data_IF_085861953058
#
_entry.id   IF_085861953058
#
_cell.length_a   1.000
_cell.length_b   1.000
_cell.length_c   1.000
_cell.angle_alpha   90.00
_cell.angle_beta   90.00
_cell.angle_gamma   90.00
#
_symmetry.space_group_name_H-M   'P 1'
#
loop_
_entity.id
_entity.type
_entity.pdbx_description
1 polymer ?
#
# COMPACT_ATOMS: atom_id res chain seq x y z
N UNK A 1 4.89 -19.88 22.78
CA UNK A 1 5.52 -18.49 21.81
C UNK A 1 4.47 -17.49 22.09
N UNK A 2 4.44 -16.62 23.11
CA UNK A 2 3.60 -15.89 23.43
C UNK A 2 3.62 -14.90 22.59
N UNK A 3 2.30 -14.36 21.58
CA UNK A 3 2.09 -13.61 21.09
C UNK A 3 1.67 -12.06 21.85
N UNK A 4 2.47 -11.09 21.69
CA UNK A 4 2.10 -9.96 22.68
C UNK A 4 1.41 -8.91 22.07
N UNK A 5 0.23 -8.42 23.12
CA UNK A 5 -0.80 -7.54 22.80
C UNK A 5 -0.45 -6.92 21.34
N UNK A 6 -1.30 -7.28 20.67
CA UNK A 6 -1.82 -6.28 19.39
C UNK A 6 -1.79 -5.03 19.86
N UNK A 7 -0.63 -4.00 18.58
CA UNK A 7 -1.26 -2.84 19.29
C UNK A 7 -2.48 -2.69 18.71
N UNK A 8 -3.47 -1.77 19.14
CA UNK A 8 -4.87 -1.69 18.95
C UNK A 8 -4.89 -0.17 17.61
N UNK A 9 -3.69 -0.02 16.95
CA UNK A 9 -3.61 0.92 16.23
C UNK A 9 -3.20 -0.26 15.08
N UNK A 10 -3.21 -1.27 14.83
CA UNK A 10 -2.54 -2.08 13.70
C UNK A 10 -3.57 -3.00 13.39
N UNK A 11 -4.21 -2.87 12.06
CA UNK A 11 -5.25 -3.84 11.70
C UNK A 11 -4.70 -5.40 11.22
N UNK A 12 -5.47 -6.39 11.25
CA UNK A 12 -4.73 -7.66 11.34
C UNK A 12 -4.52 -7.69 9.61
N UNK A 13 -4.25 -7.16 8.64
CA UNK A 13 -3.84 -7.05 7.54
C UNK A 13 -4.62 -8.01 6.43
N UNK A 14 -5.79 -8.90 6.99
CA UNK A 14 -6.61 -9.52 6.66
C UNK A 14 -7.54 -9.20 5.22
N UNK A 15 -8.08 -7.48 5.45
CA UNK A 15 -8.98 -6.93 4.38
C UNK A 15 -8.53 -5.62 4.44
N UNK A 16 -8.95 -4.95 3.59
CA UNK A 16 -9.00 -3.35 3.06
C UNK A 16 -8.81 -2.89 4.78
N UNK A 17 -7.89 -1.72 4.60
CA UNK A 17 -7.14 -0.74 5.21
C UNK A 17 -8.56 -0.03 6.01
N UNK A 18 -8.98 0.41 7.36
CA UNK A 18 -9.77 0.95 7.56
C UNK A 18 -9.57 2.24 7.26
N UNK A 19 -10.44 2.62 7.16
CA UNK A 19 -10.73 4.05 6.83
C UNK A 19 -10.96 5.23 7.40
N UNK A 20 -10.90 4.51 9.05
CA UNK A 20 -11.07 5.44 10.21
C UNK A 20 -9.73 5.92 10.55
N UNK A 21 -8.53 5.24 10.14
CA UNK A 21 -7.08 5.18 10.19
C UNK A 21 -6.36 6.26 9.55
N UNK A 22 -7.48 6.86 8.78
CA UNK A 22 -6.92 8.37 7.87
C UNK A 22 -6.82 9.50 8.85
N UNK A 23 -7.39 9.88 9.75
CA UNK A 23 -7.11 10.65 11.03
C UNK A 23 -5.00 10.56 11.06
N UNK A 24 -4.52 9.58 10.98
CA UNK A 24 -3.28 9.78 10.71
C UNK A 24 -2.73 9.08 9.07
N UNK A 25 -2.75 9.83 8.23
CA UNK A 25 -2.34 9.73 6.84
C UNK A 25 -0.87 8.64 6.78
N UNK A 26 -0.24 9.13 7.46
CA UNK A 26 1.22 8.00 7.39
C UNK A 26 1.04 7.04 8.43
N UNK A 27 0.13 6.66 9.26
CA UNK A 27 -0.42 5.37 9.90
C UNK A 27 -1.27 4.52 8.80
N UNK A 28 -2.33 4.88 8.02
CA UNK A 28 -2.85 4.63 6.88
C UNK A 28 -1.62 4.06 5.70
N UNK A 29 -1.14 5.01 5.45
CA UNK A 29 -0.49 3.97 4.61
C UNK A 29 0.84 3.21 5.06
N UNK A 30 1.03 3.29 6.28
CA UNK A 30 2.22 1.86 6.99
C UNK A 30 0.88 0.82 6.95
N UNK A 31 -0.11 0.52 7.41
CA UNK A 31 -0.72 0.00 7.16
C UNK A 31 -1.16 -0.51 5.86
N UNK A 32 -1.46 0.16 5.13
CA UNK A 32 -1.43 -0.34 3.34
C UNK A 32 0.35 -1.02 3.14
N UNK A 33 0.75 -0.69 3.65
CA UNK A 33 2.15 -1.32 3.20
C UNK A 33 2.16 -2.79 3.89
N UNK A 34 1.47 -3.25 5.56
CA UNK A 34 1.31 -4.52 6.30
C UNK A 34 0.46 -4.97 5.01
N UNK A 35 -0.50 -4.72 4.50
CA UNK A 35 -1.51 -5.62 3.69
C UNK A 35 -1.21 -5.92 2.54
N UNK A 36 -0.42 -4.97 1.98
CA UNK A 36 0.76 -5.65 0.21
C UNK A 36 1.85 -6.43 0.79
N UNK A 37 2.42 -6.49 2.10
CA UNK A 37 3.38 -7.76 2.47
C UNK A 37 2.51 -9.15 3.05
N UNK A 38 1.51 -8.84 3.30
CA UNK A 38 0.26 -10.48 3.33
C UNK A 38 0.18 -10.63 1.82
N UNK A 39 -0.19 -9.50 1.29
CA UNK A 39 -0.57 -10.35 -0.21
C UNK A 39 0.38 -10.71 -1.20
N UNK A 40 1.43 -10.24 -0.58
CA UNK A 40 2.77 -10.74 -1.63
C UNK A 40 3.18 -12.26 -0.96
N UNK A 41 2.79 -12.44 -0.07
CA UNK A 41 2.78 -13.78 0.93
C UNK A 41 1.79 -14.82 -0.13
N UNK A 42 0.85 -14.18 -0.31
CA UNK A 42 -0.28 -15.12 -0.76
C UNK A 42 -0.07 -15.37 -2.22
N UNK A 43 0.38 -14.33 -3.28
CA UNK A 43 1.13 -14.43 -4.19
C UNK A 43 2.91 -15.47 -4.51
N UNK A 44 2.82 -15.73 -3.32
CA UNK A 44 3.91 -16.26 -3.33
C UNK A 44 3.96 -18.15 -3.23
N UNK A 45 2.41 -17.88 -2.49
CA UNK A 45 1.95 -19.44 -2.08
C UNK A 45 1.66 -19.98 -3.09
N UNK A 46 0.87 -19.05 -4.16
CA UNK A 46 0.09 -19.23 -5.74
C UNK A 46 1.39 -19.77 -5.99
N UNK A 47 2.45 -19.26 -6.70
CA UNK A 47 3.65 -19.35 -7.34
C UNK A 47 4.10 -20.74 -6.78
N UNK A 48 4.32 -20.86 -5.47
CA UNK A 48 4.46 -21.78 -5.07
C UNK A 48 3.94 -23.21 -5.63
N UNK A 49 2.78 -23.51 -5.84
CA UNK A 49 2.56 -24.79 -6.62
C UNK A 49 1.31 -25.35 -5.66
N UNK A 50 1.36 -25.27 -4.24
CA UNK A 50 -0.40 -25.67 -3.75
C UNK A 50 -2.06 -25.33 -4.79
N UNK A 51 -2.39 -25.92 -4.77
CA UNK A 51 -3.93 -25.71 -5.59
C UNK A 51 -4.38 -24.07 -4.77
N UNK A 52 -4.79 -23.26 -6.02
CA UNK A 52 -4.66 -21.99 -5.15
C UNK A 52 -6.03 -22.29 -4.47
N UNK A 53 -5.95 -21.86 -3.34
CA UNK A 53 -6.97 -20.89 -2.20
C UNK A 53 -7.74 -20.06 -3.31
N UNK A 54 -8.94 -20.43 -3.51
CA UNK A 54 -9.96 -18.98 -4.22
C UNK A 54 -10.51 -18.22 -3.32
N UNK A 55 -10.37 -17.71 -1.79
CA UNK A 55 -10.41 -17.04 -1.12
C UNK A 55 -9.09 -15.95 -1.48
N UNK A 56 -7.63 -16.94 -1.42
CA UNK A 56 -6.83 -15.82 -1.22
C UNK A 56 -6.53 -15.58 -2.39
N UNK A 57 -6.53 -16.01 -3.89
CA UNK A 57 -6.88 -15.51 -4.91
C UNK A 57 -7.88 -14.24 -5.21
N UNK A 58 -9.08 -14.23 -5.20
CA UNK A 58 -9.90 -13.43 -4.65
C UNK A 58 -9.09 -11.93 -4.02
N UNK A 59 -8.65 -11.80 -3.04
CA UNK A 59 -8.14 -11.26 -2.58
C UNK A 59 -7.07 -10.45 -2.60
N UNK A 60 -5.89 -11.00 -3.10
CA UNK A 60 -5.07 -10.61 -4.22
C UNK A 60 -5.76 -9.80 -5.73
N UNK A 61 -6.72 -10.16 -6.17
CA UNK A 61 -7.00 -9.65 -7.30
C UNK A 61 -8.26 -8.70 -6.52
N UNK A 62 -8.49 -8.40 -5.42
CA UNK A 62 -9.05 -7.04 -4.97
C UNK A 62 -8.32 -6.11 -4.58
N UNK A 63 -6.81 -6.87 -4.26
CA UNK A 63 -6.27 -5.48 -3.76
C UNK A 63 -5.52 -5.00 -4.48
N UNK A 64 -5.07 -5.98 -5.39
CA UNK A 64 -4.39 -5.40 -6.95
C UNK A 64 -5.28 -4.22 -7.70
N UNK A 65 -6.60 -4.63 -8.11
CA UNK A 65 -7.62 -3.30 -8.19
C UNK A 65 -8.32 -2.68 -8.16
N UNK A 66 -8.28 -2.79 -6.45
CA UNK A 66 -9.04 -1.54 -5.94
C UNK A 66 -8.35 -0.81 -4.93
N UNK A 67 -7.30 -1.55 -4.41
CA UNK A 67 -6.66 -1.22 -3.37
C UNK A 67 -4.94 -0.31 -3.68
N UNK A 68 -3.92 -0.87 -4.33
CA UNK A 68 -3.42 -0.71 -4.93
C UNK A 68 -3.35 0.36 -5.79
N UNK A 69 -3.87 0.57 -6.54
CA UNK A 69 -3.96 1.92 -7.15
C UNK A 69 -4.28 3.13 -6.76
N UNK A 70 -5.15 3.52 -5.66
CA UNK A 70 -5.33 4.46 -4.52
C UNK A 70 -4.01 4.92 -3.88
N UNK A 71 -3.07 3.68 -3.13
CA UNK A 71 -2.13 3.52 -2.23
C UNK A 71 -1.05 4.49 -3.48
N UNK A 72 -0.79 3.59 -4.72
CA UNK A 72 0.51 4.58 -5.85
C UNK A 72 0.25 5.77 -5.71
N UNK A 73 -1.78 6.01 -5.84
CA UNK A 73 -2.01 7.76 -6.39
C UNK A 73 -1.76 8.63 -4.96
N UNK A 74 -1.57 8.27 -3.76
CA UNK A 74 -1.10 8.81 -2.86
C UNK A 74 -0.17 9.04 -2.45
N UNK A 75 1.06 8.18 -3.17
CA UNK A 75 2.06 8.24 -2.99
C UNK A 75 2.35 9.49 -4.01
N UNK A 76 2.22 9.01 -5.46
CA UNK A 76 2.70 9.93 -6.80
C UNK A 76 2.20 11.45 -6.70
N UNK A 77 1.06 11.59 -6.14
CA UNK A 77 0.59 12.91 -6.33
C UNK A 77 0.70 14.10 -5.12
N UNK A 78 0.82 13.10 -3.95
CA UNK A 78 0.80 13.89 -2.93
C UNK A 78 2.42 13.70 -2.29
N UNK A 79 2.32 12.41 -1.48
CA UNK A 79 3.40 12.14 -0.29
C UNK A 79 4.95 12.22 -1.20
N UNK A 80 5.40 11.96 -2.70
CA UNK A 80 6.41 12.22 -3.37
C UNK A 80 6.59 13.40 -3.36
N UNK A 81 5.84 14.52 -4.12
CA UNK A 81 5.74 16.02 -4.40
C UNK A 81 5.78 16.69 -2.88
N UNK A 82 5.25 15.98 -1.83
CA UNK A 82 5.53 16.96 -0.18
C UNK A 82 6.77 16.82 -0.05
N UNK A 83 7.23 15.22 -0.31
CA UNK A 83 8.87 14.84 0.24
C UNK A 83 9.78 16.03 -0.50
N UNK A 84 9.65 15.86 -1.64
CA UNK A 84 10.72 16.85 -2.81
C UNK A 84 10.71 18.28 -2.26
N UNK A 85 9.58 18.93 -2.08
CA UNK A 85 9.25 20.10 -1.30
C UNK A 85 9.98 20.37 -0.12
N UNK A 86 10.28 19.29 1.43
CA UNK A 86 10.21 19.61 2.67
C UNK A 86 11.86 18.98 3.01
N UNK A 87 12.21 17.70 2.49
CA UNK A 87 13.41 17.24 3.16
C UNK A 87 14.63 18.33 2.49
N UNK A 88 15.83 18.47 2.82
CA UNK A 88 16.67 19.48 2.82
C UNK A 88 17.44 18.60 1.71
N UNK A 89 18.67 19.08 0.81
CA UNK A 89 19.70 18.47 -0.15
C UNK A 89 20.37 16.82 0.82
N UNK A 90 20.93 17.34 1.50
CA UNK A 90 21.46 16.30 2.61
C UNK A 90 20.47 15.20 2.82
N UNK A 91 19.15 15.00 2.51
CA UNK A 91 18.57 13.78 2.99
C UNK A 91 18.90 13.14 1.73
N UNK A 92 19.08 13.82 0.46
CA UNK A 92 19.18 13.08 -0.69
C UNK A 92 17.89 12.07 -1.19
N UNK A 93 16.71 12.84 -0.51
CA UNK A 93 15.26 11.72 -0.62
C UNK A 93 14.47 11.61 -2.33
N UNK A 94 15.54 12.37 -3.04
CA UNK A 94 15.03 12.58 -4.86
C UNK A 94 15.59 11.07 -5.20
N UNK A 95 16.57 10.62 -5.25
CA UNK A 95 17.19 9.67 -5.98
C UNK A 95 16.29 8.07 -5.03
N UNK A 96 15.98 8.23 -4.09
CA UNK A 96 14.61 6.87 -3.73
C UNK A 96 13.35 7.28 -4.43
N UNK A 97 12.78 8.30 -4.26
CA UNK A 97 11.69 8.69 -4.63
C UNK A 97 11.89 8.75 -6.62
N UNK A 98 12.93 9.11 -7.13
CA UNK A 98 13.04 8.06 -8.43
C UNK A 98 13.37 6.73 -8.90
N UNK A 99 13.73 6.40 -7.93
CA UNK A 99 13.59 4.81 -8.22
C UNK A 99 12.25 3.98 -7.58
N UNK A 100 11.76 4.75 -6.99
CA UNK A 100 10.24 4.04 -6.60
C UNK A 100 8.72 4.55 -7.68
N UNK A 101 9.11 5.64 -8.14
CA UNK A 101 8.63 6.12 -9.53
C UNK A 101 8.68 4.89 -10.66
N UNK A 102 9.74 4.74 -10.92
CA UNK A 102 10.45 3.71 -11.69
C UNK A 102 9.73 2.54 -11.34
N UNK A 103 9.90 1.75 -10.14
CA UNK A 103 9.34 0.93 -10.00
C UNK A 103 7.78 0.80 -10.03
N UNK A 104 6.32 1.73 -9.63
CA UNK A 104 5.86 1.79 -9.67
C UNK A 104 5.05 1.76 -11.22
N UNK A 105 5.41 2.69 -12.55
CA UNK A 105 5.91 2.18 -13.58
C UNK A 105 5.42 0.89 -14.24
N UNK A 106 7.09 -0.16 -13.64
CA UNK A 106 6.71 -1.23 -13.89
C UNK A 106 5.69 -2.01 -13.25
N UNK A 107 4.74 -1.73 -11.91
CA UNK A 107 3.81 -2.09 -11.81
C UNK A 107 2.85 -1.67 -12.51
N UNK A 108 2.41 -0.77 -13.18
CA UNK A 108 1.23 -0.28 -13.57
C UNK A 108 1.62 -1.40 -14.99
N UNK A 109 2.77 -1.84 -15.65
CA UNK A 109 2.72 -2.78 -16.89
C UNK A 109 2.52 -4.29 -16.71
N UNK A 110 2.95 -4.48 -15.03
CA UNK A 110 3.28 -6.09 -15.31
C UNK A 110 1.49 -6.23 -14.64
N UNK A 111 0.88 -5.29 -13.52
CA UNK A 111 -0.31 -5.87 -12.79
C UNK A 111 -1.35 -6.52 -13.91
N UNK A 112 -1.99 -5.50 -14.85
CA UNK A 112 -2.70 -5.96 -15.57
C UNK A 112 -2.83 -7.53 -15.91
N UNK A 113 -1.50 -7.78 -16.20
CA UNK A 113 -1.16 -9.36 -16.75
C UNK A 113 -0.93 -10.72 -16.09
N UNK A 114 -0.85 -10.12 -14.58
CA UNK A 114 -1.23 -10.63 -13.48
C UNK A 114 -2.47 -10.86 -12.78
N UNK A 115 -3.56 -9.63 -13.08
CA UNK A 115 -4.79 -9.81 -13.23
C UNK A 115 -5.60 -10.37 -14.01
N UNK A 116 -4.81 -10.57 -15.44
CA UNK A 116 -5.83 -11.72 -16.17
C UNK A 116 -4.91 -13.28 -15.84
N UNK A 117 -3.85 -13.29 -16.08
CA UNK A 117 -3.61 -14.71 -15.16
C UNK A 117 -3.88 -15.12 -14.19
N UNK A 118 -4.40 -14.50 -12.98
CA UNK A 118 -5.30 -14.66 -11.95
C UNK A 118 -6.85 -15.10 -11.86
N UNK A 119 -6.97 -14.35 -13.25
CA UNK A 119 -8.79 -14.36 -13.23
C UNK A 119 -9.12 -15.59 -14.37
N UNK A 120 -8.10 -16.02 -15.03
CA UNK A 120 -7.93 -17.37 -15.74
C UNK A 120 -7.57 -18.77 -14.86
N UNK A 121 -7.19 -18.31 -14.19
CA UNK A 121 -6.92 -19.36 -12.43
C UNK A 121 -8.25 -19.49 -11.86
N UNK A 122 -8.77 -18.75 -11.70
CA UNK A 122 -10.23 -18.45 -11.00
C UNK A 122 -11.30 -19.35 -11.32
N UNK A 123 -10.98 -18.77 -12.86
CA UNK A 123 -12.36 -19.70 -13.72
C UNK A 123 -12.20 -20.98 -14.15
N UNK A 124 -10.98 -21.51 -13.74
CA UNK A 124 -10.68 -22.91 -14.31
C UNK A 124 -9.90 -22.96 -15.83
N UNK A 125 -9.95 -22.00 -16.49
CA UNK A 125 -10.05 -22.01 -17.75
C UNK A 125 -8.13 -21.83 -18.05
N UNK A 126 -7.34 -22.19 -17.25
CA UNK A 126 -6.11 -21.93 -17.14
C UNK A 126 -5.23 -23.01 -15.90
N UNK A 127 -4.56 -23.53 -16.24
CA UNK A 127 -3.45 -24.20 -15.03
C UNK A 127 -1.97 -23.20 -14.57
N UNK A 128 -1.46 -23.66 -13.91
CA UNK A 128 -0.60 -23.15 -12.85
C UNK A 128 0.77 -23.20 -13.91
N UNK A 129 1.41 -22.94 -14.77
CA UNK A 129 2.03 -22.79 -15.45
C UNK A 129 3.95 -22.55 -14.84
N UNK A 130 4.73 -23.02 -15.31
CA UNK A 130 5.92 -22.34 -14.89
C UNK A 130 6.27 -21.31 -14.84
N UNK A 131 5.90 -20.84 -16.18
CA UNK A 131 6.54 -19.31 -16.53
C UNK A 131 5.19 -18.01 -16.07
N UNK A 132 4.28 -18.46 -15.75
CA UNK A 132 2.90 -17.56 -14.57
C UNK A 132 3.55 -17.84 -13.13
N UNK A 133 4.14 -18.93 -12.51
CA UNK A 133 4.36 -19.06 -11.51
C UNK A 133 6.13 -17.80 -11.20
N UNK A 134 7.16 -18.13 -12.17
CA UNK A 134 8.05 -17.73 -12.48
C UNK A 134 8.04 -15.81 -12.29
N UNK A 135 6.90 -15.31 -13.16
CA UNK A 135 5.83 -14.03 -13.04
C UNK A 135 5.81 -13.35 -11.51
N UNK A 136 4.80 -14.17 -11.10
CA UNK A 136 4.18 -14.21 -9.65
C UNK A 136 4.74 -13.84 -9.02
N UNK A 137 6.31 -14.84 -8.54
CA UNK A 137 7.44 -14.37 -7.89
C UNK A 137 8.33 -13.59 -8.30
N UNK A 138 8.25 -13.16 -8.97
CA UNK A 138 9.21 -11.80 -9.77
C UNK A 138 8.41 -10.65 -8.99
N UNK A 139 7.03 -10.72 -9.64
CA UNK A 139 6.35 -9.58 -8.88
C UNK A 139 6.45 -9.43 -7.23
N UNK A 140 5.74 -10.24 -6.53
CA UNK A 140 6.06 -10.45 -5.66
C UNK A 140 7.56 -9.85 -4.88
N UNK A 141 8.43 -10.37 -5.11
CA UNK A 141 10.03 -9.80 -5.03
C UNK A 141 9.80 -8.51 -5.15
N UNK A 142 9.45 -7.61 -6.33
CA UNK A 142 9.68 -6.45 -6.71
C UNK A 142 9.19 -5.80 -5.53
N UNK A 143 7.44 -6.01 -5.55
CA UNK A 143 6.68 -5.27 -3.98
C UNK A 143 7.24 -5.38 -3.14
N UNK A 144 8.24 -6.41 -2.25
CA UNK A 144 8.79 -6.48 -1.13
C UNK A 144 9.60 -6.08 -1.39
N UNK A 145 10.17 -5.73 -2.08
CA UNK A 145 11.55 -4.45 -2.34
C UNK A 145 11.64 -3.26 -2.14
N UNK A 146 10.44 -2.83 -3.11
CA UNK A 146 9.70 -1.39 -3.25
C UNK A 146 9.46 -0.97 -1.35
N UNK A 147 8.74 -1.91 -0.72
CA UNK A 147 7.91 -2.08 0.05
C UNK A 147 9.57 -1.65 1.16
N UNK A 148 10.50 -2.36 1.14
CA UNK A 148 11.62 -1.93 1.69
C UNK A 148 12.08 -0.41 1.91
N UNK A 149 12.18 -0.35 0.88
CA UNK A 149 12.51 1.24 0.73
C UNK A 149 11.52 2.17 1.21
N UNK A 150 10.21 2.16 1.06
CA UNK A 150 9.20 2.73 1.76
C UNK A 150 9.30 2.86 3.22
N UNK A 151 9.07 1.86 4.08
CA UNK A 151 9.41 1.89 5.15
C UNK A 151 10.34 2.58 6.15
N UNK A 152 12.18 2.44 4.79
CA UNK A 152 13.70 2.36 5.33
C UNK A 152 13.90 3.48 5.83
N UNK A 153 13.01 4.04 4.56
CA UNK A 153 13.40 6.10 3.94
C UNK A 153 12.88 6.57 3.87
N UNK A 154 11.34 6.39 3.37
CA UNK A 154 10.04 7.38 3.25
C UNK A 154 9.51 7.62 4.14
N UNK A 155 9.10 6.77 4.93
CA UNK A 155 8.05 6.94 5.93
C UNK A 155 8.66 7.71 6.42
N UNK A 156 10.07 6.93 7.25
CA UNK A 156 11.20 8.04 8.11
C UNK A 156 11.05 9.27 7.94
N UNK A 157 11.54 9.55 6.54
CA UNK A 157 11.30 11.44 6.62
C UNK A 157 9.56 11.43 5.82
N UNK A 158 8.56 11.09 5.84
CA UNK A 158 7.33 11.64 6.12
C UNK A 158 7.07 12.15 7.33
N UNK A 159 7.90 11.44 8.25
CA UNK A 159 7.55 11.61 9.83
C UNK A 159 8.43 13.17 10.17
N UNK A 160 9.33 12.97 9.58
CA UNK A 160 10.43 14.12 10.46
C UNK A 160 10.25 15.62 9.45
N UNK A 161 10.15 15.52 8.46
CA UNK A 161 9.99 16.68 7.96
C UNK A 161 9.04 17.55 7.20
N UNK A 162 7.55 16.61 6.93
CA UNK A 162 6.13 17.53 6.56
C UNK A 162 5.75 17.99 8.21
N UNK A 163 5.05 19.52 8.08
CA UNK A 163 4.46 20.40 8.69
C UNK A 163 2.94 19.85 9.15
N UNK A 164 2.36 20.04 10.25
CA UNK A 164 0.77 19.40 10.51
C UNK A 164 -0.02 19.67 9.20
N UNK A 165 -0.53 20.95 9.15
CA UNK A 165 -0.19 21.23 8.02
C UNK A 165 -0.42 20.64 6.40
N UNK A 166 0.25 19.98 6.36
CA UNK A 166 0.99 19.43 5.12
C UNK A 166 0.50 17.96 4.89
N UNK A 167 0.37 17.37 6.53
CA UNK A 167 -0.45 16.07 6.43
C UNK A 167 -1.89 15.88 6.83
N UNK A 168 -2.58 17.52 7.25
CA UNK A 168 -3.66 17.86 7.02
C UNK A 168 -3.99 17.83 5.67
N UNK A 169 -3.18 18.19 4.68
CA UNK A 169 -3.64 18.42 3.10
C UNK A 169 -3.85 16.86 2.69
N UNK A 170 -2.55 16.16 2.45
CA UNK A 170 -2.37 15.00 2.40
C UNK A 170 -3.77 13.71 2.93
N UNK A 171 -4.19 14.17 4.19
CA UNK A 171 -5.07 13.26 4.53
C UNK A 171 -6.44 13.99 3.71
N UNK A 172 -6.69 14.96 3.49
CA UNK A 172 -7.95 15.72 3.12
C UNK A 172 -8.16 14.92 1.43
N UNK A 173 -6.79 15.09 0.92
CA UNK A 173 -6.57 14.03 -0.75
C UNK A 173 -6.99 12.64 0.00
N UNK A 174 -5.77 11.84 0.37
CA UNK A 174 -6.61 10.68 0.46
C UNK A 174 -8.29 10.16 0.84
N UNK A 175 -8.92 11.07 1.66
CA UNK A 175 -9.98 10.64 2.08
C UNK A 175 -10.87 11.14 0.41
N UNK A 176 -10.50 12.11 0.07
CA UNK A 176 -11.25 12.56 -1.44
C UNK A 176 -11.30 11.50 -2.47
N UNK A 177 -9.73 10.58 -2.93
CA UNK A 177 -9.71 9.79 -3.44
C UNK A 177 -10.36 8.47 -2.90
N UNK A 178 -10.99 8.76 -2.17
CA UNK A 178 -11.60 7.46 -1.66
C UNK A 178 -13.24 7.55 -1.25
N UNK A 179 -13.76 8.84 -1.53
CA UNK A 179 -15.42 9.22 -1.80
C UNK A 179 -15.72 9.40 -0.11
N UNK A 180 -14.45 10.26 0.94
CA UNK A 180 -14.89 10.30 1.88
C UNK A 180 -15.35 11.70 2.25
N UNK A 181 -16.53 11.95 2.45
CA UNK A 181 -17.08 13.55 2.79
C UNK A 181 -16.40 13.36 4.05
N UNK A 182 -15.75 14.67 4.27
CA UNK A 182 -14.88 15.74 5.42
C UNK A 182 -16.16 15.17 6.68
N UNK A 183 -15.44 14.36 7.68
CA UNK A 183 -15.90 14.19 8.67
C UNK A 183 -16.25 15.48 9.52
N UNK A 184 -17.94 15.59 9.01
CA UNK A 184 -18.18 16.78 9.95
C UNK A 184 -17.57 16.48 11.29
N UNK A 185 -16.24 18.18 11.75
CA UNK A 185 -15.69 18.32 12.98
C UNK A 185 -17.27 18.63 14.05
N UNK A 186 -17.71 17.46 14.77
CA UNK A 186 -18.45 17.76 15.90
C UNK A 186 -17.68 18.94 16.84
N UNK A 187 -18.73 20.23 16.83
CA UNK A 187 -18.19 21.55 17.44
C UNK A 187 -17.30 20.98 18.76
N UNK A 188 -16.69 21.81 18.71
CA UNK A 188 -15.07 21.62 20.41
C UNK A 188 -16.50 22.14 20.96
N UNK A 189 -17.01 21.31 22.03
CA UNK A 189 -17.78 21.31 22.95
C UNK A 189 -17.20 20.62 24.21
N UNK A 190 -16.07 20.91 24.49
CA UNK A 190 -15.70 21.17 26.10
C UNK A 190 -14.31 22.33 25.91
N UNK A 191 -14.41 23.43 25.87
CA UNK A 191 -13.23 24.24 26.97
C UNK A 191 -13.82 24.87 28.10
N UNK A 192 -13.25 24.11 29.37
CA UNK A 192 -13.71 25.17 30.59
C UNK A 192 -12.89 26.39 30.69
N UNK A 193 -13.51 27.47 31.23
CA UNK A 193 -12.77 28.53 31.29
C UNK A 193 -12.20 28.45 32.78
#
# INVERSE_FOLDING_TARGET
>A
MTVGPSDPRRGACLGPTRRALLRDPLGFLHEDHLRERVICARIDAVAGGGTPDPAGVADIVAFLRHELPLHLQDEEEDLFPLLLRRCVPEDEIGRVIARLTLDHRHADTDTPRILAELGSLAAGTAALSPEMRARLARYAGHARRHLILENAIVLPFARLRPTGRDLETLRLRMMQRRGIDRPTEAPDADRPH
#
